data_IF_474269599885
#
_entry.id   IF_474269599885
#
_cell.length_a   1.000
_cell.length_b   1.000
_cell.length_c   1.000
_cell.angle_alpha   90.00
_cell.angle_beta   90.00
_cell.angle_gamma   90.00
#
_symmetry.space_group_name_H-M   'P 1'
#
loop_
_entity.id
_entity.type
_entity.pdbx_description
1 polymer ?
#
# COMPACT_ATOMS: atom_id res chain seq x y z
N UNK A 1 -16.36 -9.45 -2.45
CA UNK A 1 -14.96 -9.61 -1.94
C UNK A 1 -15.35 -11.04 -1.15
N UNK A 2 -14.49 -11.77 -1.25
CA UNK A 2 -14.72 -13.17 -0.68
C UNK A 2 -14.59 -13.25 0.33
N UNK A 3 -15.97 -14.05 0.84
CA UNK A 3 -15.91 -14.55 2.17
C UNK A 3 -14.80 -15.39 2.50
N UNK A 4 -14.00 -15.51 3.55
CA UNK A 4 -13.20 -16.45 3.84
C UNK A 4 -13.70 -18.15 4.16
N UNK A 5 -14.63 -18.05 4.80
CA UNK A 5 -15.57 -18.81 5.50
C UNK A 5 -16.27 -19.67 4.31
N UNK A 6 -16.54 -19.10 3.15
CA UNK A 6 -17.60 -18.99 2.32
C UNK A 6 -17.60 -20.90 1.75
N UNK A 7 -16.20 -21.39 2.33
CA UNK A 7 -16.26 -22.91 1.88
C UNK A 7 -16.51 -24.05 2.98
N UNK A 8 -16.62 -23.47 4.52
CA UNK A 8 -16.74 -24.13 5.55
C UNK A 8 -18.16 -24.42 5.72
N UNK A 9 -18.15 -25.55 6.19
CA UNK A 9 -19.34 -26.15 6.95
C UNK A 9 -20.63 -24.73 7.39
N UNK A 10 -21.90 -24.44 7.53
CA UNK A 10 -22.93 -23.41 8.23
C UNK A 10 -22.89 -24.05 9.45
N UNK A 11 -22.56 -22.88 10.24
CA UNK A 11 -22.65 -23.13 11.63
C UNK A 11 -23.44 -22.25 12.41
N UNK A 12 -23.99 -22.19 13.91
CA UNK A 12 -24.75 -21.14 14.47
C UNK A 12 -23.64 -20.00 14.57
N UNK A 13 -24.22 -18.25 14.42
CA UNK A 13 -23.22 -17.40 14.89
C UNK A 13 -23.16 -17.16 16.66
N UNK A 14 -22.58 -16.67 17.10
CA UNK A 14 -22.93 -15.99 18.36
C UNK A 14 -21.66 -14.60 18.41
N UNK A 15 -21.69 -13.93 19.74
CA UNK A 15 -21.20 -12.90 20.24
C UNK A 15 -20.05 -13.00 20.29
N UNK A 16 -18.75 -12.28 19.23
CA UNK A 16 -17.59 -11.72 19.67
C UNK A 16 -17.64 -10.32 19.79
N UNK A 17 -16.84 -9.70 20.80
CA UNK A 17 -16.50 -8.23 20.81
C UNK A 17 -15.52 -7.73 21.49
N UNK A 18 -15.13 -6.70 21.30
CA UNK A 18 -13.06 -6.02 21.73
C UNK A 18 -13.49 -4.84 22.24
N UNK A 19 -13.10 -4.32 23.65
CA UNK A 19 -12.94 -3.19 24.02
C UNK A 19 -12.03 -1.90 23.03
N UNK A 20 -11.22 -2.23 22.15
CA UNK A 20 -9.97 -1.52 21.59
C UNK A 20 -10.49 -2.01 19.96
N UNK A 21 -11.18 -3.39 19.20
CA UNK A 21 -11.39 -3.24 17.67
C UNK A 21 -13.36 -3.16 17.76
N UNK A 22 -13.58 -2.69 16.72
CA UNK A 22 -14.74 -2.17 16.08
C UNK A 22 -15.32 -2.55 15.09
N UNK A 23 -16.58 -3.19 14.94
CA UNK A 23 -16.82 -4.15 13.56
C UNK A 23 -16.61 -3.43 12.36
N UNK A 24 -15.69 -3.49 11.36
CA UNK A 24 -15.57 -2.63 10.02
C UNK A 24 -14.54 -1.29 10.19
N UNK A 25 -14.17 -1.62 10.73
CA UNK A 25 -13.05 -0.39 11.30
C UNK A 25 -11.82 -0.49 11.30
N UNK A 26 -11.02 0.57 11.00
CA UNK A 26 -9.24 0.86 11.28
C UNK A 26 -9.02 -0.06 13.02
N UNK A 27 -8.18 -0.71 12.24
CA UNK A 27 -6.99 -1.39 13.57
C UNK A 27 -6.33 -0.45 14.17
N UNK A 28 -6.91 0.04 15.62
CA UNK A 28 -5.94 1.21 16.21
C UNK A 28 -4.21 0.20 16.15
N UNK A 29 -3.65 1.79 16.51
CA UNK A 29 -1.70 1.03 16.18
C UNK A 29 -1.32 0.39 16.91
N UNK A 30 -1.56 0.13 18.36
CA UNK A 30 -1.19 -1.19 19.07
C UNK A 30 -1.41 -2.62 18.27
N UNK A 31 -2.08 -3.08 17.79
CA UNK A 31 -2.95 -3.81 16.80
C UNK A 31 -1.83 -4.27 15.35
N UNK A 32 -1.24 -2.89 15.58
CA UNK A 32 -0.24 -3.17 13.80
C UNK A 32 1.31 -3.61 14.58
N UNK A 33 1.63 -3.94 13.26
CA UNK A 33 3.21 -4.06 13.37
C UNK A 33 3.86 -3.90 13.69
N UNK A 34 4.96 -3.85 14.71
CA UNK A 34 5.91 -3.08 15.57
C UNK A 34 5.46 -2.66 17.12
N UNK A 35 4.40 -3.10 17.13
CA UNK A 35 3.58 -3.18 18.54
C UNK A 35 3.17 -4.02 18.61
N UNK A 36 2.75 -5.21 17.42
CA UNK A 36 1.95 -6.66 17.93
C UNK A 36 1.28 -6.94 19.09
N UNK A 37 0.47 -6.04 19.65
CA UNK A 37 -0.25 -6.04 20.80
C UNK A 37 -1.58 -6.69 20.47
N UNK A 38 -1.73 -8.07 21.20
CA UNK A 38 -3.10 -9.10 20.56
C UNK A 38 -3.85 -8.02 21.26
N UNK A 39 -5.19 -8.09 20.91
CA UNK A 39 -6.40 -7.74 21.20
C UNK A 39 -7.41 -8.01 22.27
N UNK A 40 -7.56 -7.54 23.45
CA UNK A 40 -8.81 -8.12 24.69
C UNK A 40 -9.94 -8.58 23.54
N UNK A 41 -10.15 -10.02 23.50
CA UNK A 41 -11.61 -10.49 23.23
C UNK A 41 -12.68 -10.50 24.18
N UNK A 42 -13.53 -10.56 23.87
CA UNK A 42 -15.13 -11.35 24.87
C UNK A 42 -15.89 -12.16 24.01
N UNK A 43 -16.12 -12.75 24.40
CA UNK A 43 -17.42 -13.85 24.01
C UNK A 43 -18.53 -14.20 24.53
N UNK A 44 -19.70 -14.67 24.14
CA UNK A 44 -20.93 -14.98 24.95
C UNK A 44 -21.99 -15.86 23.80
N UNK A 45 -23.06 -16.19 24.14
CA UNK A 45 -23.78 -17.03 23.58
C UNK A 45 -23.39 -18.34 22.29
N UNK A 46 -22.15 -19.17 23.02
CA UNK A 46 -21.92 -20.27 22.50
C UNK A 46 -22.50 -21.43 22.38
N UNK A 47 -23.21 -22.09 21.51
CA UNK A 47 -23.90 -22.94 21.27
C UNK A 47 -23.71 -24.49 23.01
N UNK A 48 -24.90 -24.71 22.79
CA UNK A 48 -24.65 -25.56 24.16
C UNK A 48 -24.17 -26.87 23.49
N UNK A 49 -23.36 -27.43 24.60
CA UNK A 49 -22.28 -28.36 24.34
C UNK A 49 -20.79 -28.25 23.79
N UNK A 50 -20.64 -26.82 24.09
CA UNK A 50 -19.27 -26.04 23.65
C UNK A 50 -18.50 -26.76 24.93
N UNK A 51 -16.67 -26.94 24.78
CA UNK A 51 -16.20 -28.03 25.54
C UNK A 51 -15.21 -26.88 25.46
N UNK A 52 -14.83 -26.64 24.36
CA UNK A 52 -13.57 -25.62 24.44
C UNK A 52 -13.60 -24.54 23.12
N UNK A 53 -12.60 -23.69 23.12
CA UNK A 53 -12.51 -22.54 21.68
C UNK A 53 -11.33 -22.64 21.25
N UNK A 54 -11.70 -22.10 20.22
CA UNK A 54 -10.24 -21.63 19.67
C UNK A 54 -10.36 -20.32 18.69
N UNK A 55 -9.61 -19.79 18.97
CA UNK A 55 -9.34 -18.13 18.66
C UNK A 55 -8.20 -18.40 17.17
N UNK A 56 -8.47 -17.63 15.85
CA UNK A 56 -7.64 -17.17 14.88
C UNK A 56 -7.90 -16.09 14.53
N UNK A 57 -6.84 -15.79 13.75
CA UNK A 57 -6.96 -14.07 13.23
C UNK A 57 -6.25 -14.83 12.33
N UNK A 58 -6.67 -13.68 10.90
CA UNK A 58 -6.17 -13.92 9.82
C UNK A 58 -6.90 -13.20 8.85
N UNK A 59 -5.84 -13.04 7.84
CA UNK A 59 -6.02 -11.58 6.51
C UNK A 59 -5.80 -12.69 5.00
N UNK A 60 -6.95 -12.70 4.55
CA UNK A 60 -7.15 -13.05 4.15
C UNK A 60 -6.77 -12.59 2.31
N UNK A 61 -6.30 -11.18 2.37
CA UNK A 61 -6.11 -10.07 1.59
C UNK A 61 -4.79 -10.05 1.63
N UNK A 62 -3.96 -10.39 2.36
CA UNK A 62 -2.56 -10.75 1.81
C UNK A 62 -2.04 -11.34 0.60
N UNK A 63 -1.01 -10.71 0.08
CA UNK A 63 -0.59 -11.09 -1.78
C UNK A 63 0.19 -12.36 -1.51
N UNK A 64 -0.51 -13.12 -0.79
CA UNK A 64 0.18 -14.84 -0.72
C UNK A 64 -1.15 -15.30 -1.45
N UNK A 65 -1.03 -16.60 -1.77
CA UNK A 65 -1.38 -17.78 -2.57
C UNK A 65 -2.05 -18.15 -1.40
N UNK A 66 -1.99 -18.29 -0.21
CA UNK A 66 -2.97 -18.71 1.07
C UNK A 66 -3.60 -17.79 1.87
N UNK A 67 -3.45 -16.50 2.04
CA UNK A 67 -3.84 -15.30 2.53
C UNK A 67 -2.26 -15.09 4.16
N UNK A 68 -2.45 -14.68 5.28
CA UNK A 68 -1.30 -14.30 6.00
C UNK A 68 -2.64 -14.99 7.65
N UNK A 69 -1.84 -16.00 8.06
CA UNK A 69 -2.44 -16.54 9.81
C UNK A 69 -1.62 -15.53 10.92
N UNK A 70 -2.34 -14.65 11.56
CA UNK A 70 -1.82 -13.48 12.35
C UNK A 70 -1.71 -14.19 13.52
N UNK A 71 -2.38 -15.46 13.95
CA UNK A 71 -2.55 -15.81 15.32
C UNK A 71 -3.17 -17.03 15.23
N UNK A 72 -2.95 -17.50 16.14
CA UNK A 72 -3.96 -19.19 16.88
C UNK A 72 -4.14 -19.31 17.73
N UNK A 73 -4.91 -19.46 18.72
CA UNK A 73 -4.89 -20.57 20.00
C UNK A 73 -5.78 -21.31 20.10
N UNK A 74 -5.44 -22.62 20.38
CA UNK A 74 -6.25 -23.85 20.40
C UNK A 74 -6.27 -23.95 22.40
N UNK A 75 -7.25 -24.87 22.57
CA UNK A 75 -7.77 -25.85 23.70
C UNK A 75 -8.16 -24.70 24.91
N UNK A 76 -8.21 -23.71 24.58
CA UNK A 76 -9.66 -22.49 25.26
C UNK A 76 -10.24 -23.24 25.95
N UNK A 77 -10.17 -23.67 27.19
CA UNK A 77 -11.47 -24.15 28.51
C UNK A 77 -12.55 -23.46 27.98
N UNK A 78 -13.66 -24.55 27.93
CA UNK A 78 -15.25 -23.90 28.12
C UNK A 78 -15.77 -22.95 28.94
N UNK A 79 -15.16 -22.88 30.01
CA UNK A 79 -15.11 -22.05 30.91
C UNK A 79 -14.33 -19.70 30.58
N UNK A 80 -13.60 -20.19 30.22
CA UNK A 80 -13.00 -18.87 29.63
C UNK A 80 -14.06 -18.23 28.81
N UNK A 81 -14.19 -16.97 29.13
CA UNK A 81 -15.21 -16.20 27.87
C UNK A 81 -14.89 -14.97 27.38
N UNK A 82 -13.02 -14.50 27.78
CA UNK A 82 -12.42 -13.75 27.22
C UNK A 82 -10.96 -13.92 27.18
N UNK A 83 -10.29 -13.10 26.18
CA UNK A 83 -8.26 -13.13 26.58
C UNK A 83 -8.59 -11.95 26.85
N UNK A 84 -7.92 -11.27 27.48
CA UNK A 84 -6.97 -10.13 28.06
C UNK A 84 -5.77 -9.41 26.77
N UNK A 85 -6.58 -8.01 26.68
CA UNK A 85 -4.99 -7.47 26.24
C UNK A 85 -3.75 -8.04 25.96
N UNK A 86 -3.15 -8.40 24.91
CA UNK A 86 -1.77 -8.31 25.59
C UNK A 86 -1.26 -10.36 25.66
N UNK A 87 -2.34 -10.76 25.90
CA UNK A 87 -2.88 -12.42 25.76
C UNK A 87 -2.04 -13.00 24.81
N UNK A 88 -1.59 -12.35 23.62
CA UNK A 88 -0.73 -12.96 22.32
C UNK A 88 0.23 -13.28 22.74
N UNK A 89 1.24 -12.73 23.48
CA UNK A 89 2.71 -12.50 23.29
C UNK A 89 3.57 -13.94 23.34
N UNK A 90 5.18 -13.48 23.18
CA UNK A 90 5.99 -14.92 22.90
C UNK A 90 5.97 -15.56 24.04
N UNK A 91 5.11 -15.61 25.25
CA UNK A 91 5.38 -16.32 26.28
C UNK A 91 4.34 -16.66 26.71
N UNK A 92 2.75 -16.48 26.24
CA UNK A 92 1.78 -16.82 26.08
C UNK A 92 1.21 -16.91 27.83
N UNK A 93 1.76 -16.03 28.26
CA UNK A 93 1.56 -15.77 29.81
C UNK A 93 0.42 -15.36 30.07
N UNK A 94 -0.38 -14.79 29.37
CA UNK A 94 -1.73 -14.28 29.26
C UNK A 94 -2.88 -15.11 29.08
N UNK A 95 -2.63 -16.44 28.52
CA UNK A 95 -3.64 -17.22 28.06
C UNK A 95 -4.04 -18.38 29.31
N UNK A 96 -5.45 -18.85 28.79
CA UNK A 96 -5.53 -19.52 30.01
C UNK A 96 -4.86 -20.82 30.41
N UNK A 97 -4.68 -21.52 31.16
CA UNK A 97 -4.16 -22.99 31.20
C UNK A 97 -4.35 -23.84 30.44
N UNK A 98 -3.80 -24.59 29.92
CA UNK A 98 -4.17 -25.79 29.16
C UNK A 98 -4.56 -25.02 27.20
N UNK A 99 -4.52 -23.99 27.39
CA UNK A 99 -4.36 -23.39 26.19
C UNK A 99 -3.27 -23.36 25.09
N UNK A 100 -2.99 -23.60 24.00
CA UNK A 100 -2.25 -23.72 23.39
C UNK A 100 -2.02 -23.01 21.93
N UNK A 101 -0.79 -22.18 22.45
CA UNK A 101 -0.66 -20.96 21.56
C UNK A 101 -0.10 -21.33 20.00
N UNK A 102 -0.30 -21.28 18.66
CA UNK A 102 0.12 -21.84 17.62
C UNK A 102 1.29 -21.21 17.04
N UNK A 103 2.12 -21.50 15.90
CA UNK A 103 2.84 -20.78 15.13
C UNK A 103 2.53 -19.78 13.92
N UNK A 104 1.97 -18.64 13.93
CA UNK A 104 1.66 -17.97 12.76
C UNK A 104 2.33 -18.49 11.58
N UNK A 105 1.99 -18.05 10.64
CA UNK A 105 3.06 -17.89 9.12
C UNK A 105 4.44 -17.17 9.22
N UNK A 106 4.87 -16.11 10.14
CA UNK A 106 5.75 -16.28 10.16
C UNK A 106 6.77 -17.49 11.02
N UNK A 107 6.23 -18.54 11.90
CA UNK A 107 6.67 -19.78 12.56
C UNK A 107 6.52 -19.36 13.93
N UNK A 108 6.05 -17.90 14.66
CA UNK A 108 6.20 -17.57 15.76
C UNK A 108 4.88 -17.95 16.68
N UNK A 109 5.21 -18.25 17.56
CA UNK A 109 3.50 -18.98 18.36
C UNK A 109 3.30 -17.63 19.10
N UNK A 110 2.89 -16.89 18.69
CA UNK A 110 2.65 -15.36 18.95
C UNK A 110 1.51 -14.74 18.31
N UNK A 111 1.16 -13.21 18.77
CA UNK A 111 0.14 -12.55 17.67
C UNK A 111 0.95 -11.26 17.19
N UNK A 112 0.96 -11.32 15.74
CA UNK A 112 1.67 -10.85 14.52
C UNK A 112 0.46 -9.37 14.81
N UNK A 113 0.84 -8.22 14.86
CA UNK A 113 0.43 -7.33 14.17
C UNK A 113 -0.26 -6.92 12.69
N UNK A 114 -1.26 -6.18 12.64
CA UNK A 114 -1.36 -5.81 10.88
C UNK A 114 -0.26 -5.05 10.09
N UNK A 115 0.37 -6.04 9.04
CA UNK A 115 0.87 -5.29 8.67
C UNK A 115 0.99 -5.43 6.70
N UNK A 116 -0.40 -4.78 6.63
CA UNK A 116 -0.44 -5.03 4.86
C UNK A 116 0.53 -4.01 4.12
N UNK A 117 1.26 -4.75 3.19
CA UNK A 117 2.40 -3.65 2.50
C UNK A 117 1.58 -2.50 1.42
N UNK A 118 2.71 -1.61 1.47
CA UNK A 118 2.36 -0.40 1.71
C UNK A 118 2.10 0.15 0.07
N UNK A 119 0.88 0.66 -0.18
CA UNK A 119 0.02 1.45 -1.06
C UNK A 119 -0.88 0.24 -1.85
N UNK A 120 -1.09 -1.29 -1.34
CA UNK A 120 -1.90 -2.20 -1.24
C UNK A 120 -3.15 -2.56 -1.28
N UNK A 121 -3.61 -1.01 -0.55
CA UNK A 121 -4.78 -0.67 -0.01
C UNK A 121 -5.46 -1.72 0.94
N UNK A 122 -6.75 -1.48 1.64
CA UNK A 122 -6.90 -2.24 3.32
C UNK A 122 -7.34 -3.18 2.88
N UNK A 123 -6.45 -3.95 4.01
CA UNK A 123 -6.66 -5.64 4.20
C UNK A 123 -7.61 -5.73 5.39
N UNK A 124 -8.65 -6.76 5.20
CA UNK A 124 -9.28 -7.29 6.31
C UNK A 124 -8.54 -8.04 7.44
N UNK A 125 -9.03 -8.03 8.39
CA UNK A 125 -8.35 -9.30 9.20
C UNK A 125 -9.87 -9.51 10.35
N UNK A 126 -10.09 -10.78 10.35
CA UNK A 126 -10.96 -11.57 10.30
C UNK A 126 -10.20 -12.67 12.16
N UNK A 127 -10.98 -11.98 13.53
CA UNK A 127 -10.53 -12.36 14.78
C UNK A 127 -11.88 -13.69 14.87
N UNK A 128 -11.48 -14.34 14.81
CA UNK A 128 -12.60 -15.57 15.01
C UNK A 128 -12.35 -16.25 16.33
N UNK A 129 -13.88 -16.52 16.72
CA UNK A 129 -14.07 -17.46 18.20
C UNK A 129 -14.34 -18.69 17.48
N UNK A 130 -14.04 -20.25 17.86
CA UNK A 130 -14.79 -20.91 17.16
C UNK A 130 -14.51 -21.85 18.51
N UNK A 131 -16.46 -22.57 18.44
CA UNK A 131 -17.12 -23.54 19.76
C UNK A 131 -16.95 -24.31 19.26
N UNK A 132 -15.97 -25.91 20.25
CA UNK A 132 -16.12 -27.05 20.14
C UNK A 132 -16.48 -27.94 21.05
N UNK A 133 -16.94 -28.97 20.18
CA UNK A 133 -17.26 -29.73 21.04
C UNK A 133 -16.89 -31.35 21.96
N UNK A 134 -15.49 -30.52 21.54
CA UNK A 134 -14.14 -31.86 22.34
C UNK A 134 -13.98 -30.58 23.12
N UNK A 135 -12.94 -31.00 24.47
CA UNK A 135 -12.31 -30.36 25.87
C UNK A 135 -10.99 -30.27 25.21
N UNK A 136 -10.26 -30.95 24.13
CA UNK A 136 -9.05 -30.42 23.69
C UNK A 136 -9.04 -31.01 21.81
N UNK A 137 -8.83 -30.11 21.02
CA UNK A 137 -8.36 -30.63 19.75
C UNK A 137 -7.09 -31.64 19.49
N UNK A 138 -6.43 -31.42 20.48
CA UNK A 138 -5.29 -31.90 20.43
C UNK A 138 -4.38 -31.78 19.33
N UNK A 139 -3.97 -30.96 19.12
CA UNK A 139 -2.75 -30.18 17.73
C UNK A 139 -1.74 -30.44 18.39
N UNK A 140 -0.53 -30.94 17.67
CA UNK A 140 1.46 -30.67 18.17
C UNK A 140 1.31 -29.17 18.25
N UNK A 141 1.97 -28.41 18.95
CA UNK A 141 2.02 -27.18 19.48
C UNK A 141 3.34 -26.45 18.26
N UNK A 142 3.36 -27.00 17.53
CA UNK A 142 4.35 -26.66 15.87
C UNK A 142 2.74 -27.26 15.07
N UNK A 143 2.19 -27.42 15.36
CA UNK A 143 0.93 -27.57 14.54
C UNK A 143 0.64 -25.43 13.58
N UNK A 144 0.10 -25.55 12.42
CA UNK A 144 0.22 -24.32 11.48
C UNK A 144 -1.47 -24.25 11.96
N UNK A 145 -1.97 -22.63 11.99
CA UNK A 145 -3.30 -22.61 11.75
C UNK A 145 -4.33 -23.29 10.28
N UNK A 146 -3.51 -23.67 9.52
CA UNK A 146 -4.25 -24.32 8.96
C UNK A 146 -4.70 -26.02 9.39
N UNK A 147 -3.38 -26.52 9.80
CA UNK A 147 -4.06 -27.53 10.46
C UNK A 147 -4.97 -27.71 11.48
N UNK A 148 -4.69 -26.47 12.21
CA UNK A 148 -5.49 -26.27 13.57
C UNK A 148 -7.18 -26.54 12.45
N UNK A 149 -7.19 -26.16 11.72
CA UNK A 149 -8.01 -25.46 10.80
C UNK A 149 -9.29 -26.80 9.82
N UNK A 150 -8.10 -27.94 9.63
CA UNK A 150 -8.27 -28.94 9.19
C UNK A 150 -8.85 -29.96 10.61
N UNK A 151 -8.56 -29.93 11.68
CA UNK A 151 -8.57 -31.21 12.45
C UNK A 151 -9.91 -30.34 13.08
N UNK A 152 -10.58 -29.08 13.41
CA UNK A 152 -11.51 -29.07 14.42
C UNK A 152 -12.66 -28.91 13.32
N UNK A 153 -12.05 -28.95 12.25
CA UNK A 153 -13.54 -28.71 10.97
C UNK A 153 -15.17 -29.66 11.21
N UNK A 154 -14.51 -31.16 11.90
CA UNK A 154 -15.97 -31.98 12.54
C UNK A 154 -16.04 -31.50 13.78
N UNK A 155 -15.77 -30.89 14.31
CA UNK A 155 -15.84 -29.96 16.17
C UNK A 155 -16.72 -29.11 15.71
N UNK A 156 -16.62 -28.03 15.17
CA UNK A 156 -17.42 -26.65 15.01
C UNK A 156 -18.51 -26.62 15.52
N UNK A 157 -18.99 -26.24 16.61
CA UNK A 157 -20.30 -26.09 17.04
C UNK A 157 -20.97 -24.71 16.65
N UNK A 158 -20.10 -23.79 16.44
CA UNK A 158 -20.65 -22.39 16.06
C UNK A 158 -19.12 -21.53 16.16
N UNK A 159 -19.53 -20.44 15.28
CA UNK A 159 -18.47 -19.41 14.58
C UNK A 159 -19.16 -17.79 15.44
N UNK A 160 -17.84 -17.22 16.24
CA UNK A 160 -18.14 -15.86 16.41
C UNK A 160 -17.03 -14.99 15.52
N UNK A 161 -17.26 -14.47 14.68
CA UNK A 161 -16.38 -13.60 13.69
C UNK A 161 -16.04 -11.97 14.38
N UNK A 162 -15.47 -11.17 14.39
CA UNK A 162 -15.05 -9.72 14.36
C UNK A 162 -14.28 -9.16 13.36
N UNK A 163 -14.49 -8.29 12.46
CA UNK A 163 -13.34 -7.77 11.29
C UNK A 163 -12.94 -6.19 12.01
N UNK A 164 -11.75 -6.50 11.15
CA UNK A 164 -11.59 -5.18 11.36
C UNK A 164 -10.31 -4.88 10.00
N UNK A 165 -10.46 -3.72 9.71
CA UNK A 165 -9.08 -3.37 8.56
C UNK A 165 -7.90 -2.48 9.32
N UNK A 166 -6.89 -3.15 8.48
CA UNK A 166 -5.52 -2.23 8.35
C UNK A 166 -5.27 -1.78 6.55
N UNK A 167 -4.15 -0.22 6.49
CA UNK A 167 -4.26 -0.20 5.54
C UNK A 167 -2.62 0.63 5.81
N UNK A 168 -1.90 0.60 4.70
CA UNK A 168 -0.47 1.37 4.72
C UNK A 168 -0.51 1.99 3.76
N UNK A 169 -0.55 3.71 3.79
CA UNK A 169 -0.85 4.35 2.46
C UNK A 169 1.31 3.92 2.30
N UNK A 170 0.55 3.81 0.61
CA UNK A 170 1.12 3.85 -0.71
C UNK A 170 3.02 5.44 -0.27
N UNK A 171 3.58 5.00 -1.20
CA UNK A 171 4.40 6.08 -1.07
C UNK A 171 4.25 6.93 -2.22
N UNK A 172 3.75 8.49 -1.95
CA UNK A 172 2.75 9.05 -2.67
C UNK A 172 3.76 9.95 -3.71
N UNK A 173 5.02 9.34 -3.72
CA UNK A 173 6.08 10.12 -4.22
C UNK A 173 6.94 8.99 -5.20
N UNK A 174 7.51 9.10 -6.45
CA UNK A 174 8.46 8.19 -6.69
C UNK A 174 9.51 9.14 -7.56
N UNK A 175 10.88 8.41 -7.05
CA UNK A 175 12.10 9.31 -7.52
C UNK A 175 13.04 7.89 -8.09
N UNK A 176 13.48 8.56 -9.39
CA UNK A 176 14.85 7.67 -10.01
C UNK A 176 16.22 8.64 -10.75
N UNK A 177 16.72 8.18 -10.16
CA UNK A 177 18.06 8.74 -10.70
C UNK A 177 19.07 8.34 -12.09
N UNK A 178 19.60 8.93 -12.64
CA UNK A 178 20.75 8.40 -13.73
C UNK A 178 21.90 9.84 -13.62
N UNK A 179 23.11 9.28 -13.83
CA UNK A 179 24.39 9.65 -14.40
C UNK A 179 24.39 9.95 -15.85
N UNK A 180 24.06 11.15 -15.88
CA UNK A 180 23.86 12.00 -17.45
C UNK A 180 25.43 12.96 -17.35
N UNK A 181 26.47 12.04 -18.66
CA UNK A 181 27.95 12.41 -18.70
C UNK A 181 27.95 13.96 -19.25
N UNK A 182 27.05 14.59 -18.59
CA UNK A 182 27.74 16.20 -19.40
C UNK A 182 27.52 17.24 -17.73
N UNK A 183 27.83 18.54 -18.50
CA UNK A 183 27.45 19.94 -17.25
C UNK A 183 25.76 19.71 -16.96
N UNK A 184 26.24 20.09 -15.73
CA UNK A 184 24.67 20.60 -15.27
C UNK A 184 23.66 21.85 -16.05
N UNK A 185 24.49 22.48 -16.29
CA UNK A 185 24.11 23.61 -17.36
C UNK A 185 23.83 23.12 -18.81
N UNK A 186 23.77 22.41 -19.00
CA UNK A 186 23.59 21.71 -20.49
C UNK A 186 22.12 20.66 -19.80
N UNK A 187 22.54 20.36 -19.56
CA UNK A 187 21.48 19.17 -18.84
C UNK A 187 19.83 20.62 -18.43
N UNK A 188 20.00 21.06 -17.61
CA UNK A 188 19.08 22.16 -17.16
C UNK A 188 18.43 22.94 -18.06
N UNK A 189 19.49 23.36 -19.40
CA UNK A 189 18.97 24.13 -20.84
C UNK A 189 17.49 23.03 -21.41
N UNK A 190 18.26 22.11 -20.97
CA UNK A 190 17.10 21.11 -22.11
C UNK A 190 15.51 21.37 -21.00
N UNK A 191 15.66 20.98 -19.75
CA UNK A 191 14.74 20.98 -18.90
C UNK A 191 14.08 22.74 -18.48
N UNK A 192 14.01 23.33 -19.03
CA UNK A 192 13.83 24.58 -18.70
C UNK A 192 13.23 25.18 -20.46
N UNK A 193 13.92 24.58 -21.48
CA UNK A 193 12.69 24.55 -23.19
C UNK A 193 12.12 24.05 -22.98
N UNK A 194 10.77 24.63 -23.55
CA UNK A 194 9.36 23.98 -23.61
C UNK A 194 9.65 22.82 -24.89
N UNK A 195 10.42 23.11 -25.73
CA UNK A 195 10.80 21.79 -26.40
C UNK A 195 11.51 21.21 -26.31
N UNK A 196 12.18 21.28 -24.95
CA UNK A 196 12.47 19.96 -24.31
C UNK A 196 12.47 19.21 -23.50
N UNK A 197 11.04 19.36 -23.18
CA UNK A 197 9.88 18.67 -22.34
C UNK A 197 9.54 17.57 -22.98
N UNK A 198 9.01 18.15 -24.44
CA UNK A 198 8.29 17.19 -25.98
C UNK A 198 9.47 16.11 -26.06
N UNK A 199 10.78 16.85 -26.44
CA UNK A 199 11.95 15.99 -26.75
C UNK A 199 12.49 15.06 -26.17
N UNK A 200 12.19 15.10 -24.60
CA UNK A 200 12.59 14.03 -23.71
C UNK A 200 10.87 12.77 -23.22
N UNK A 201 9.81 13.41 -23.93
CA UNK A 201 8.71 12.81 -22.92
C UNK A 201 8.77 11.07 -23.64
N UNK A 202 8.54 10.31 -22.94
CA UNK A 202 9.00 8.72 -22.99
C UNK A 202 7.31 8.00 -22.98
N UNK A 203 6.26 8.87 -22.91
CA UNK A 203 4.97 8.41 -22.58
C UNK A 203 4.37 9.00 -24.28
N UNK A 204 5.07 9.53 -25.19
CA UNK A 204 4.41 9.67 -26.38
C UNK A 204 2.93 10.66 -26.03
N UNK A 205 2.99 11.62 -25.09
CA UNK A 205 1.58 11.87 -25.11
C UNK A 205 2.09 13.50 -25.56
N UNK A 206 2.83 14.28 -24.98
CA UNK A 206 3.39 15.83 -25.45
C UNK A 206 3.91 15.85 -26.90
N UNK A 207 2.42 16.28 -27.78
CA UNK A 207 2.95 16.59 -29.36
C UNK A 207 3.60 18.09 -30.13
N UNK A 208 3.72 19.33 -28.88
CA UNK A 208 4.00 20.47 -29.18
C UNK A 208 4.31 20.87 -27.71
N UNK A 209 5.12 22.21 -27.84
CA UNK A 209 4.71 23.49 -26.74
C UNK A 209 5.38 24.32 -27.10
N UNK A 210 4.56 25.51 -26.67
CA UNK A 210 4.72 26.88 -27.13
C UNK A 210 5.05 27.98 -26.14
N UNK A 211 6.13 28.52 -26.13
CA UNK A 211 6.11 29.44 -24.88
C UNK A 211 8.21 29.59 -25.04
N UNK A 212 8.20 30.45 -24.10
CA UNK A 212 10.17 30.84 -24.03
C UNK A 212 10.36 29.73 -22.93
N UNK A 213 12.16 29.85 -23.43
CA UNK A 213 12.39 29.24 -21.80
C UNK A 213 12.45 30.13 -20.48
N UNK A 214 11.99 29.02 -19.59
CA UNK A 214 12.04 29.48 -18.73
C UNK A 214 12.75 29.71 -17.52
N UNK A 215 12.32 30.78 -16.55
CA UNK A 215 13.78 31.50 -15.79
C UNK A 215 13.57 31.64 -14.14
N UNK A 216 12.13 31.33 -13.82
CA UNK A 216 11.71 31.87 -12.51
C UNK A 216 10.83 30.49 -12.47
N UNK A 217 10.75 30.79 -11.03
CA UNK A 217 9.16 30.19 -10.45
C UNK A 217 7.33 31.31 -10.64
N UNK A 218 6.70 30.27 -11.25
CA UNK A 218 5.35 31.34 -11.75
C UNK A 218 5.62 31.48 -13.04
N UNK A 219 6.59 31.35 -13.93
CA UNK A 219 6.88 31.34 -15.33
C UNK A 219 6.01 30.04 -16.15
N UNK A 220 5.44 30.05 -16.90
CA UNK A 220 4.17 28.95 -17.85
C UNK A 220 4.56 29.00 -19.44
N UNK A 221 4.42 27.86 -19.88
CA UNK A 221 4.63 27.43 -20.87
C UNK A 221 3.09 26.23 -21.48
N UNK A 222 2.35 26.30 -22.83
CA UNK A 222 1.53 25.54 -23.26
C UNK A 222 2.05 24.22 -23.70
N UNK A 223 1.76 23.13 -23.57
CA UNK A 223 1.70 21.74 -24.22
C UNK A 223 0.71 21.15 -24.83
N UNK A 224 0.59 20.82 -25.81
CA UNK A 224 -0.54 20.26 -26.99
C UNK A 224 0.00 18.50 -26.65
N UNK A 225 -0.79 18.10 -26.04
CA UNK A 225 -1.41 16.63 -25.72
C UNK A 225 -2.07 15.41 -26.82
N UNK A 226 -2.02 14.35 -26.65
CA UNK A 226 -3.02 13.64 -27.58
C UNK A 226 -2.41 12.05 -26.50
N UNK A 227 -3.95 11.74 -26.40
CA UNK A 227 -4.09 10.35 -25.70
C UNK A 227 -4.83 9.31 -26.18
N UNK A 228 -5.02 9.81 -27.65
CA UNK A 228 -5.53 9.04 -28.28
C UNK A 228 -4.97 7.44 -28.49
N UNK A 229 -3.60 7.76 -28.88
CA UNK A 229 -2.64 5.85 -29.18
C UNK A 229 -2.67 5.64 -27.83
N UNK A 230 -2.58 6.49 -27.34
CA UNK A 230 -2.19 5.53 -25.36
C UNK A 230 -3.30 4.21 -24.90
N UNK A 231 -4.48 5.17 -25.21
CA UNK A 231 -5.83 4.21 -25.40
C UNK A 231 -6.00 4.05 -23.83
N UNK A 232 -5.51 4.44 -22.85
CA UNK A 232 -5.83 4.75 -21.64
C UNK A 232 -6.72 5.40 -20.97
N UNK A 233 -6.55 6.78 -21.29
CA UNK A 233 -8.19 7.55 -20.71
C UNK A 233 -8.59 8.34 -21.88
N UNK A 234 -10.32 8.51 -22.18
CA UNK A 234 -10.40 8.66 -23.41
C UNK A 234 -10.60 10.26 -23.51
N UNK A 235 -9.35 11.07 -23.32
CA UNK A 235 -9.24 12.46 -23.60
C UNK A 235 -9.03 13.42 -24.74
N UNK A 236 -8.74 12.49 -25.77
CA UNK A 236 -8.33 12.30 -26.93
C UNK A 236 -7.28 13.60 -26.97
N UNK A 237 -6.95 15.05 -27.99
CA UNK A 237 -6.18 16.12 -28.18
C UNK A 237 -6.97 17.14 -27.08
N UNK A 238 -5.67 17.53 -26.30
CA UNK A 238 -6.46 18.55 -25.35
C UNK A 238 -4.81 19.43 -25.19
N UNK A 239 -5.26 20.46 -24.76
CA UNK A 239 -4.21 21.57 -24.00
C UNK A 239 -3.65 21.14 -22.41
N UNK A 240 -2.56 21.43 -22.00
CA UNK A 240 -2.10 21.61 -20.75
C UNK A 240 -1.36 23.09 -20.26
N UNK A 241 -1.51 23.70 -19.00
CA UNK A 241 -0.50 24.98 -18.83
C UNK A 241 0.36 23.98 -17.95
N UNK A 242 1.70 24.50 -18.42
CA UNK A 242 3.17 23.80 -17.26
C UNK A 242 3.36 24.97 -16.34
N UNK A 243 3.17 24.95 -14.81
CA UNK A 243 3.37 26.14 -14.46
C UNK A 243 4.26 25.76 -13.72
N UNK A 244 5.69 26.79 -13.50
CA UNK A 244 7.14 25.82 -13.11
C UNK A 244 6.81 26.81 -11.23
N UNK A 245 6.86 25.52 -10.49
CA UNK A 245 6.43 25.88 -9.21
C UNK A 245 7.61 26.17 -8.37
N UNK A 246 9.22 25.38 -8.47
CA UNK A 246 10.20 25.32 -8.00
C UNK A 246 11.28 25.65 -9.45
N UNK A 247 12.10 26.58 -8.94
CA UNK A 247 13.17 26.79 -9.84
C UNK A 247 14.61 27.39 -9.33
N UNK A 248 15.50 26.57 -9.54
CA UNK A 248 16.70 27.37 -8.74
C UNK A 248 17.98 26.66 -9.93
N UNK A 249 18.30 27.76 -10.37
CA UNK A 249 19.07 27.98 -11.65
C UNK A 249 20.38 26.10 -11.56
N UNK A 250 20.43 25.92 -12.88
CA UNK A 250 21.25 24.76 -12.62
C UNK A 250 21.45 23.50 -11.64
N UNK A 251 20.37 23.46 -10.60
CA UNK A 251 20.30 22.54 -9.92
C UNK A 251 18.90 22.42 -9.01
N UNK A 252 17.73 22.64 -9.66
CA UNK A 252 16.47 22.20 -9.42
C UNK A 252 15.34 22.69 -10.33
N UNK A 253 14.23 22.24 -11.27
CA UNK A 253 13.18 22.27 -11.89
C UNK A 253 12.12 21.73 -11.38
N UNK A 254 10.86 22.37 -10.45
CA UNK A 254 9.81 21.59 -10.71
C UNK A 254 8.34 22.39 -10.73
N UNK A 255 7.71 21.20 -11.61
CA UNK A 255 6.07 22.06 -12.13
C UNK A 255 4.91 21.36 -12.12
N UNK A 256 3.96 21.77 -12.43
CA UNK A 256 2.59 21.22 -12.15
C UNK A 256 1.65 21.30 -13.50
N UNK A 257 0.86 21.01 -13.53
CA UNK A 257 0.05 20.93 -14.91
C UNK A 257 -0.88 21.70 -14.60
N UNK A 258 -1.71 22.40 -15.44
CA UNK A 258 -3.24 22.96 -15.19
C UNK A 258 -3.70 22.45 -16.48
N UNK A 259 -5.15 21.57 -16.52
CA UNK A 259 -5.57 21.84 -17.32
C UNK A 259 -6.69 23.30 -18.00
N UNK A 260 -6.85 24.35 -18.94
CA UNK A 260 -7.43 25.13 -19.46
C UNK A 260 -8.62 25.62 -18.99
N UNK A 261 -9.10 24.74 -18.34
CA UNK A 261 -10.49 24.75 -17.60
C UNK A 261 -10.31 25.09 -15.81
N UNK A 262 -9.41 25.25 -15.35
CA UNK A 262 -8.89 25.60 -14.05
C UNK A 262 -9.21 24.23 -13.29
N UNK A 263 -8.84 23.62 -13.87
CA UNK A 263 -8.94 22.00 -13.26
C UNK A 263 -7.49 22.25 -12.71
N UNK A 264 -6.98 21.78 -11.43
CA UNK A 264 -5.49 21.72 -10.76
C UNK A 264 -5.82 19.96 -10.01
N UNK A 265 -5.42 19.40 -10.45
CA UNK A 265 -4.79 17.95 -10.09
C UNK A 265 -3.56 18.28 -8.91
N UNK A 266 -3.12 19.05 -8.94
CA UNK A 266 -1.74 19.30 -8.24
C UNK A 266 -0.68 18.26 -8.28
N UNK A 267 -0.91 17.65 -9.13
CA UNK A 267 0.66 16.97 -9.64
C UNK A 267 1.97 17.58 -9.67
N UNK A 268 3.03 16.96 -9.06
CA UNK A 268 4.40 17.46 -8.72
C UNK A 268 5.89 16.78 -9.50
N UNK A 269 6.14 17.46 -10.90
CA UNK A 269 7.07 16.87 -11.68
C UNK A 269 8.39 17.78 -11.39
N UNK A 270 9.26 16.85 -11.34
CA UNK A 270 10.68 17.60 -11.39
C UNK A 270 11.78 16.76 -11.34
N UNK A 271 12.90 18.14 -11.30
CA UNK A 271 14.23 17.46 -11.86
C UNK A 271 15.49 17.90 -10.67
N UNK A 272 16.05 16.99 -10.24
CA UNK A 272 17.37 17.74 -9.17
C UNK A 272 18.35 17.57 -10.13
N UNK A 273 19.45 18.10 -10.00
CA UNK A 273 20.66 17.95 -10.22
C UNK A 273 21.40 17.82 -9.62
N UNK A 274 22.45 17.16 -9.40
CA UNK A 274 24.12 17.13 -8.41
C UNK A 274 24.88 17.09 -9.32
N UNK A 275 26.30 17.55 -8.82
CA UNK A 275 27.62 17.16 -9.38
C UNK A 275 27.80 15.96 -9.05
N UNK A 276 28.35 15.43 -9.82
CA UNK A 276 29.15 14.03 -9.40
C UNK A 276 30.47 13.12 -10.25
N UNK A 277 31.14 12.49 -9.88
CA UNK A 277 32.14 12.38 -10.92
C UNK A 277 31.79 11.69 -12.21
N UNK A 278 32.85 11.95 -13.46
CA UNK A 278 32.07 11.71 -14.72
C UNK A 278 30.82 12.46 -15.14
N UNK A 279 29.89 13.38 -14.68
CA UNK A 279 28.86 14.56 -15.07
C UNK A 279 28.11 15.03 -14.01
N UNK A 280 26.97 15.02 -14.30
CA UNK A 280 25.70 15.59 -13.15
C UNK A 280 24.79 14.30 -12.75
N UNK A 281 24.77 13.94 -11.63
CA UNK A 281 23.82 12.79 -11.48
C UNK A 281 22.21 13.58 -11.13
N UNK A 282 21.17 13.54 -12.43
CA UNK A 282 19.92 13.77 -12.76
C UNK A 282 18.92 12.87 -11.90
N UNK A 283 18.23 13.57 -10.91
CA UNK A 283 17.25 12.86 -10.11
C UNK A 283 15.68 13.51 -10.50
N UNK A 284 15.14 12.90 -11.32
CA UNK A 284 13.65 12.48 -12.20
C UNK A 284 12.63 12.32 -10.90
N UNK A 285 11.57 13.06 -10.16
CA UNK A 285 10.52 12.93 -9.05
C UNK A 285 9.14 12.89 -9.74
N UNK A 286 8.32 12.45 -9.31
CA UNK A 286 6.46 12.88 -9.94
C UNK A 286 6.37 12.20 -8.24
N UNK A 287 5.63 13.38 -7.50
CA UNK A 287 5.12 13.69 -6.83
C UNK A 287 3.52 14.18 -6.68
N UNK A 288 2.66 13.27 -5.99
CA UNK A 288 1.01 13.30 -5.66
C UNK A 288 0.59 13.41 -4.29
N UNK A 289 1.32 13.58 -3.27
CA UNK A 289 1.14 13.36 -2.09
C UNK A 289 -0.38 14.77 -2.02
N UNK A 290 -0.20 16.05 -2.52
CA UNK A 290 -1.26 17.29 -2.61
C UNK A 290 -2.58 16.72 -3.47
N UNK A 291 -2.49 15.70 -3.93
CA UNK A 291 -3.22 15.28 -4.78
C UNK A 291 -4.73 15.40 -4.18
N UNK A 292 -5.51 16.25 -4.45
CA UNK A 292 -7.35 15.89 -3.84
C UNK A 292 -7.67 14.41 -3.45
N UNK A 293 -8.96 13.99 -2.31
CA UNK A 293 -8.99 12.85 -2.34
C UNK A 293 -10.42 12.82 -3.71
N UNK A 294 -10.63 13.55 -4.11
CA UNK A 294 -11.76 13.43 -5.40
C UNK A 294 -10.97 12.89 -6.38
N UNK A 295 -9.89 13.34 -6.77
CA UNK A 295 -9.30 12.57 -8.02
C UNK A 295 -8.03 11.73 -7.97
N UNK A 296 -8.13 11.42 -6.28
CA UNK A 296 -7.25 9.77 -5.82
C UNK A 296 -8.33 8.73 -6.08
N UNK A 297 -9.77 8.81 -6.13
CA UNK A 297 -10.92 8.22 -6.38
C UNK A 297 -11.23 7.50 -7.76
N UNK A 298 -11.17 9.00 -8.47
CA UNK A 298 -11.10 9.01 -10.23
C UNK A 298 -10.00 8.22 -10.54
N UNK A 299 -8.78 8.46 -10.42
CA UNK A 299 -7.38 8.06 -10.95
C UNK A 299 -6.48 6.92 -10.00
N UNK A 300 -6.01 5.69 -10.63
CA UNK A 300 -4.93 4.93 -9.93
C UNK A 300 -3.76 5.83 -10.06
N UNK A 301 -3.12 5.98 -9.10
CA UNK A 301 -1.76 6.58 -8.54
C UNK A 301 -0.80 5.57 -8.62
N UNK A 302 0.52 5.74 -9.19
CA UNK A 302 1.33 6.70 -10.09
C UNK A 302 0.69 6.49 -11.32
N UNK A 303 0.27 7.98 -11.75
CA UNK A 303 -0.30 7.71 -13.50
C UNK A 303 0.84 7.90 -13.92
N UNK A 304 2.07 8.25 -13.29
CA UNK A 304 3.29 8.11 -13.97
C UNK A 304 4.17 7.08 -13.56
N UNK A 305 4.23 5.99 -14.43
CA UNK A 305 5.18 5.03 -13.31
C UNK A 305 6.59 4.46 -13.36
N UNK A 306 7.22 4.28 -12.32
CA UNK A 306 8.75 4.34 -12.18
C UNK A 306 9.32 4.03 -13.93
N UNK A 307 9.05 3.31 -14.66
CA UNK A 307 9.67 2.60 -15.96
C UNK A 307 9.68 4.03 -16.91
N UNK A 308 8.81 4.58 -16.76
CA UNK A 308 8.61 6.12 -17.74
C UNK A 308 9.31 7.33 -17.32
N UNK A 309 9.66 7.44 -15.80
CA UNK A 309 10.46 8.60 -15.27
C UNK A 309 11.78 7.55 -15.59
N UNK A 310 12.30 6.72 -15.20
CA UNK A 310 13.08 5.75 -15.96
C UNK A 310 13.83 5.72 -17.51
N UNK A 311 12.66 5.81 -18.28
CA UNK A 311 13.04 6.47 -19.53
C UNK A 311 13.21 7.46 -20.36
N UNK A 312 12.24 8.31 -19.37
CA UNK A 312 12.72 9.72 -20.04
C UNK A 312 13.89 10.14 -19.24
N UNK A 313 14.09 9.31 -18.76
CA UNK A 313 15.84 10.05 -18.16
C UNK A 313 17.24 9.38 -19.06
N UNK A 314 16.69 8.36 -19.23
CA UNK A 314 17.76 7.60 -20.86
C UNK A 314 17.42 8.60 -21.77
N UNK A 315 15.92 9.38 -22.38
CA UNK A 315 15.91 10.08 -23.70
C UNK A 315 16.84 10.91 -23.20
N UNK A 316 16.75 12.37 -21.85
CA UNK A 316 17.42 13.21 -21.53
C UNK A 316 18.64 13.02 -21.55
N UNK A 317 19.11 12.36 -21.21
CA UNK A 317 20.78 11.97 -21.62
C UNK A 317 21.30 12.18 -23.07
N UNK A 318 20.27 11.51 -24.00
CA UNK A 318 20.56 11.37 -25.47
C UNK A 318 20.34 12.72 -25.98
N UNK A 319 19.48 13.01 -25.87
CA UNK A 319 18.96 14.57 -25.95
C UNK A 319 20.11 15.95 -25.70
N UNK A 320 20.68 15.74 -24.52
CA UNK A 320 21.72 16.78 -23.77
C UNK A 320 23.29 16.12 -25.06
N UNK A 321 23.65 15.34 -24.95
CA UNK A 321 24.67 14.48 -25.54
C UNK A 321 24.10 15.33 -27.29
N UNK A 322 23.30 15.07 -27.97
CA UNK A 322 22.66 15.83 -29.62
C UNK A 322 23.14 16.79 -29.65
N UNK A 323 22.71 17.75 -28.45
CA UNK A 323 22.60 18.85 -28.15
C UNK A 323 23.66 19.58 -28.37
N UNK A 324 24.77 19.04 -27.70
CA UNK A 324 26.30 19.60 -27.38
C UNK A 324 27.40 19.08 -28.68
N UNK A 325 26.69 18.05 -29.34
CA UNK A 325 27.27 17.63 -30.54
C UNK A 325 27.15 18.80 -31.57
N UNK A 326 25.97 19.16 -31.81
CA UNK A 326 25.69 20.06 -32.76
C UNK A 326 25.27 21.56 -32.31
N UNK A 327 25.87 22.20 -31.19
CA UNK A 327 26.35 23.71 -30.51
C UNK A 327 27.73 23.46 -30.56
#
# INVERSE_FOLDING_TARGET
MNDPFARLPEVPSFTVTSATITEGAALPPQHRSGTDLSPQLSWSGAPAGTKSYAVTVYDPDAPTGSGFWHWAVADIPATVTELPEGAGDATGSGLPDGAVQLPGDTREARFLGAAPPAGHGPHRYFFVVHALDVPAIGVPADATPAVLGFTMAGHVLGRAVLTATAETPGAERLEVSRLVPAPADAVFAVLTDPQGHVDIDASGMLMGAEGQPVRQAGDRFLVHMDRDALGDVPLGKYDVEVVITKFVPGAEIAWTVEGRTGTHVRHLYGYRLEPAEGGTLVTSYYDWSEIGEEWKRRLTFPVVPESALKATLGILERTVRRRLANG
#
